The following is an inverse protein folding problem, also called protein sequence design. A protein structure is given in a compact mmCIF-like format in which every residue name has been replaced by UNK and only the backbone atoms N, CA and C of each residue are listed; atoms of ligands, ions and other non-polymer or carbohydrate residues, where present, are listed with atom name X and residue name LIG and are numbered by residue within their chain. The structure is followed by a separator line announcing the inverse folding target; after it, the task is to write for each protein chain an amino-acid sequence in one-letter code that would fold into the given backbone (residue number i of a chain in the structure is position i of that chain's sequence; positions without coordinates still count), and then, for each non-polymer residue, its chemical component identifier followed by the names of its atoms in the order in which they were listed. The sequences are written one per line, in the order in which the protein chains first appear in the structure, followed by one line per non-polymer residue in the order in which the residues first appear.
data_IF_008568094173
#
_entry.id   IF_008568094173
#
_cell.length_a   1.000
_cell.length_b   1.000
_cell.length_c   1.000
_cell.angle_alpha   90.00
_cell.angle_beta   90.00
_cell.angle_gamma   90.00
#
_symmetry.space_group_name_H-M   'P 1'
#
loop_
_entity.id
_entity.type
_entity.pdbx_description
1 polymer ?
#
# COMPACT_ATOMS: atom_id res chain seq x y z
N UNK A 1 6.40 28.08 -4.35
CA UNK A 1 8.02 27.37 -4.06
C UNK A 1 7.48 25.80 -3.21
N UNK A 2 7.99 24.54 -3.94
CA UNK A 2 7.64 23.70 -3.33
C UNK A 2 8.58 23.06 -3.03
N UNK A 3 7.64 22.89 -1.60
CA UNK A 3 9.20 21.89 -0.45
C UNK A 3 9.54 20.75 -1.73
N UNK A 4 10.93 20.62 -1.71
CA UNK A 4 11.45 19.25 -2.32
C UNK A 4 11.04 18.73 -0.92
N UNK A 5 10.20 17.56 -1.13
CA UNK A 5 10.08 16.23 -0.26
C UNK A 5 12.10 15.50 -0.61
N UNK A 6 12.69 15.60 1.05
CA UNK A 6 14.06 14.90 0.76
C UNK A 6 13.95 13.49 0.82
N UNK A 7 12.82 12.83 1.05
CA UNK A 7 12.96 11.12 1.48
C UNK A 7 12.55 10.80 -0.34
N UNK A 8 13.00 9.70 -0.40
CA UNK A 8 13.00 8.69 -1.75
C UNK A 8 12.32 7.65 -1.08
N UNK A 9 11.53 6.67 -1.28
CA UNK A 9 10.47 5.41 -1.59
C UNK A 9 10.74 4.25 -2.57
N UNK A 10 11.22 3.45 -1.59
CA UNK A 10 11.80 2.07 -2.96
C UNK A 10 10.53 1.02 -2.11
N UNK A 11 9.51 0.55 -3.06
CA UNK A 11 8.93 -0.41 -3.16
C UNK A 11 9.12 -2.12 -3.42
N UNK A 12 9.32 -2.95 -2.81
CA UNK A 12 9.32 -3.89 -2.83
C UNK A 12 8.76 -5.01 -3.97
N UNK A 13 8.78 -5.94 -4.01
CA UNK A 13 7.82 -6.45 -5.02
C UNK A 13 7.03 -7.38 -4.05
N UNK A 14 6.93 -7.89 -3.03
CA UNK A 14 5.87 -8.53 -2.07
C UNK A 14 5.15 -7.26 -1.69
N UNK A 15 5.58 -5.92 -1.32
CA UNK A 15 4.71 -4.79 -1.38
C UNK A 15 4.08 -4.72 -1.87
N UNK A 16 4.16 -4.20 -3.29
CA UNK A 16 3.74 -4.22 -4.34
C UNK A 16 2.60 -5.25 -4.44
N UNK A 17 3.01 -6.53 -4.85
CA UNK A 17 2.26 -7.69 -4.98
C UNK A 17 0.97 -7.81 -3.99
N UNK A 18 1.06 -7.48 -2.79
CA UNK A 18 0.31 -7.61 -1.74
C UNK A 18 -0.83 -6.72 -1.76
N UNK A 19 -0.49 -5.48 -2.01
CA UNK A 19 -1.31 -4.18 -2.57
C UNK A 19 -2.13 -4.41 -3.69
N UNK A 20 -1.53 -4.96 -4.88
CA UNK A 20 -2.20 -5.10 -5.90
C UNK A 20 -3.36 -6.39 -6.24
N UNK A 21 -2.83 -7.81 -5.00
CA UNK A 21 -4.41 -8.84 -4.97
C UNK A 21 -4.65 -8.42 -4.08
N UNK A 22 -4.65 -7.39 -3.30
CA UNK A 22 -5.91 -7.19 -2.46
C UNK A 22 -6.97 -6.11 -3.40
N UNK A 23 -6.31 -5.35 -4.40
CA UNK A 23 -7.29 -4.69 -4.89
C UNK A 23 -8.02 -5.55 -6.06
N UNK A 24 -7.27 -6.31 -6.76
CA UNK A 24 -7.47 -7.62 -7.68
C UNK A 24 -8.77 -8.39 -7.21
N UNK A 25 -8.55 -8.76 -5.54
CA UNK A 25 -9.16 -9.77 -4.84
C UNK A 25 -10.90 -9.17 -5.04
N UNK A 26 -10.79 -8.09 -4.63
CA UNK A 26 -12.30 -7.35 -4.48
C UNK A 26 -12.22 -5.61 -5.52
N UNK A 27 -12.54 -6.30 -6.71
CA UNK A 27 -12.40 -5.13 -7.69
C UNK A 27 -13.82 -4.43 -7.67
N UNK A 28 -14.59 -4.85 -6.89
CA UNK A 28 -15.94 -3.57 -6.69
C UNK A 28 -16.43 -3.47 -5.42
N UNK A 29 -15.11 -3.04 -4.31
CA UNK A 29 -15.19 -2.96 -3.53
C UNK A 29 -13.42 -1.61 -3.30
N UNK A 30 -14.08 -0.87 -2.44
CA UNK A 30 -12.65 -0.03 -1.71
C UNK A 30 -11.90 -0.87 -0.84
N UNK A 31 -10.66 -0.92 -0.75
CA UNK A 31 -9.73 -1.50 -0.17
C UNK A 31 -8.66 -0.75 0.77
N UNK A 32 -8.40 -1.19 1.28
CA UNK A 32 -6.94 -0.38 2.41
C UNK A 32 -5.99 -1.16 3.29
N UNK A 33 -4.64 -0.60 3.33
CA UNK A 33 -4.28 -1.30 4.53
C UNK A 33 -2.94 -0.13 4.60
N UNK A 34 -2.16 -1.36 5.48
CA UNK A 34 -0.98 -0.07 5.66
C UNK A 34 0.49 -0.51 4.71
N UNK A 35 1.54 0.03 4.96
CA UNK A 35 2.80 -0.37 4.55
C UNK A 35 4.30 -0.55 5.60
N UNK A 36 4.75 -1.42 5.37
CA UNK A 36 5.79 -2.01 6.15
C UNK A 36 6.95 -1.93 5.65
N UNK A 37 7.78 -0.66 6.88
CA UNK A 37 8.89 -0.44 5.92
C UNK A 37 10.55 0.02 6.83
N UNK A 38 11.42 -0.31 6.52
CA UNK A 38 12.57 0.78 7.17
C UNK A 38 12.89 2.06 6.84
N UNK A 39 13.61 3.27 7.61
CA UNK A 39 14.60 4.21 6.83
C UNK A 39 16.00 3.58 6.77
N UNK A 40 16.43 3.93 5.78
CA UNK A 40 17.84 4.05 5.73
C UNK A 40 18.66 4.93 6.30
N UNK A 41 20.07 4.85 6.84
CA UNK A 41 20.53 6.38 7.30
C UNK A 41 20.28 7.35 5.91
N UNK A 42 20.58 6.99 4.39
CA UNK A 42 20.33 7.59 3.72
C UNK A 42 19.13 8.60 3.57
N UNK A 43 18.42 8.65 4.36
CA UNK A 43 16.52 9.53 4.53
C UNK A 43 15.96 8.12 3.17
N UNK A 44 16.51 7.08 2.50
CA UNK A 44 15.92 6.46 1.64
C UNK A 44 15.05 5.50 2.61
N UNK A 45 13.75 5.54 2.25
CA UNK A 45 12.84 4.43 2.70
C UNK A 45 12.44 3.18 2.08
N UNK A 46 12.59 2.09 2.81
CA UNK A 46 12.38 1.11 1.89
C UNK A 46 10.89 0.25 2.22
N UNK A 47 10.07 0.16 1.53
CA UNK A 47 8.66 -0.83 1.64
C UNK A 47 8.56 -1.80 1.27
N UNK A 48 9.34 -2.78 2.28
CA UNK A 48 9.61 -4.25 2.07
C UNK A 48 8.09 -5.07 1.82
N UNK A 49 7.34 -4.45 2.95
CA UNK A 49 6.23 -5.18 2.95
C UNK A 49 4.39 -4.09 3.13
N UNK A 50 2.94 -4.84 3.01
CA UNK A 50 2.08 -4.37 3.17
C UNK A 50 0.94 -5.33 3.53
N UNK A 51 0.09 -4.58 4.73
CA UNK A 51 -0.77 -5.57 5.14
C UNK A 51 -2.10 -4.95 5.00
N UNK A 52 -2.72 -5.63 4.70
CA UNK A 52 -3.87 -5.65 4.19
C UNK A 52 -5.19 -5.34 5.05
N UNK A 53 -5.93 -4.43 5.03
CA UNK A 53 -6.78 -3.94 6.44
C UNK A 53 -8.05 -4.38 6.06
N UNK A 54 -8.97 -3.73 5.37
CA UNK A 54 -10.61 -3.85 4.95
C UNK A 54 -10.97 -3.82 3.77
N UNK A 55 -11.98 -4.61 3.52
CA UNK A 55 -12.96 -4.16 2.03
C UNK A 55 -13.94 -4.15 2.02
N UNK A 56 -14.78 -4.63 3.85
CA UNK A 56 -16.19 -4.19 4.05
C UNK A 56 -16.45 -2.63 4.31
N UNK A 57 -15.58 -2.52 5.52
CA UNK A 57 -16.18 -1.54 6.46
C UNK A 57 -14.56 -0.68 6.61
N UNK A 58 -14.57 0.49 5.21
CA UNK A 58 -13.23 0.94 5.09
C UNK A 58 -13.63 2.42 5.70
N UNK A 59 -14.37 2.63 6.24
CA UNK A 59 -14.86 4.11 7.24
C UNK A 59 -14.04 3.46 8.39
N UNK A 60 -13.77 4.60 9.67
CA UNK A 60 -13.49 4.37 10.62
C UNK A 60 -14.51 3.80 11.32
N UNK A 61 -14.10 2.45 11.22
CA UNK A 61 -14.57 1.69 12.46
C UNK A 61 -14.04 0.88 13.81
N UNK A 62 -14.42 0.60 14.84
CA UNK A 62 -13.05 -0.27 15.70
C UNK A 62 -12.33 -1.60 14.97
N UNK A 63 -12.93 -2.14 14.47
CA UNK A 63 -12.08 -2.91 13.50
C UNK A 63 -10.96 -2.41 13.08
N UNK A 64 -11.19 -1.43 11.97
CA UNK A 64 -9.66 -0.17 11.49
C UNK A 64 -8.83 -0.12 12.49
N UNK A 65 -9.19 0.39 13.77
CA UNK A 65 -8.25 0.91 14.89
C UNK A 65 -7.73 -0.48 15.67
N UNK A 66 -8.17 -1.85 15.51
CA UNK A 66 -7.92 -3.19 16.25
C UNK A 66 -6.86 -3.71 15.29
N UNK A 67 -7.20 -3.72 13.88
CA UNK A 67 -6.56 -3.92 12.42
C UNK A 67 -5.04 -3.39 12.21
N UNK A 68 -4.97 -1.79 13.03
CA UNK A 68 -4.06 -1.03 12.63
C UNK A 68 -3.18 -1.08 13.97
N UNK A 69 -3.66 -1.55 15.09
CA UNK A 69 -3.04 -1.95 16.32
C UNK A 69 -2.02 -3.20 16.05
N UNK A 70 -3.28 -4.45 15.57
CA UNK A 70 -2.02 -5.73 15.35
C UNK A 70 -1.46 -5.74 14.08
N UNK A 71 -1.21 -4.85 13.28
CA UNK A 71 -0.72 -4.65 11.98
C UNK A 71 0.83 -4.06 12.45
N UNK A 72 0.57 -2.42 13.55
CA UNK A 72 1.68 -1.98 14.04
C UNK A 72 2.27 -3.19 15.04
N UNK A 73 1.67 -3.46 16.04
CA UNK A 73 2.32 -4.80 16.63
C UNK A 73 3.02 -5.73 15.94
N UNK A 74 2.72 -6.31 14.57
CA UNK A 74 3.34 -7.40 13.35
C UNK A 74 4.77 -6.90 13.35
N UNK A 75 4.50 -5.22 12.54
CA UNK A 75 5.96 -4.50 12.31
C UNK A 75 6.79 -4.59 13.50
N UNK A 76 6.84 -3.96 14.39
CA UNK A 76 7.54 -4.32 15.63
C UNK A 76 8.01 -4.97 15.73
N UNK A 77 7.77 -6.63 15.96
CA UNK A 77 7.99 -7.68 16.56
C UNK A 77 9.02 -8.32 15.19
N UNK A 78 8.39 -7.99 13.85
CA UNK A 78 9.21 -8.03 12.85
C UNK A 78 10.76 -6.68 12.36
N UNK A 79 10.78 -6.00 13.35
CA UNK A 79 12.02 -5.28 13.62
C UNK A 79 11.59 -3.96 12.58
N UNK A 80 10.16 -3.86 12.14
CA UNK A 80 9.94 -2.61 10.85
C UNK A 80 9.17 -1.84 11.78
N UNK A 81 8.62 -0.53 10.87
CA UNK A 81 8.23 0.39 11.17
C UNK A 81 6.64 0.41 10.03
N UNK A 82 5.39 1.06 10.52
CA UNK A 82 4.36 1.34 9.79
C UNK A 82 5.18 2.65 8.88
N UNK A 83 5.07 2.70 7.42
CA UNK A 83 5.76 3.92 6.79
C UNK A 83 4.71 4.32 6.04
N UNK A 84 3.61 3.80 5.73
CA UNK A 84 2.51 4.29 4.95
C UNK A 84 1.18 3.30 4.63
N UNK A 85 0.31 4.21 4.11
CA UNK A 85 -1.09 3.72 3.84
C UNK A 85 -1.22 3.41 2.42
N UNK A 86 -1.85 2.59 1.98
CA UNK A 86 -2.37 2.38 0.78
C UNK A 86 -4.30 2.10 0.49
N UNK A 87 -5.06 2.40 -0.38
CA UNK A 87 -6.25 2.93 -0.81
C UNK A 87 -6.60 2.34 -2.34
N UNK A 88 -7.71 1.58 -2.34
CA UNK A 88 -8.14 1.74 -3.83
C UNK A 88 -9.49 2.00 -3.28
N UNK A 89 -9.96 3.28 -4.74
CA UNK A 89 -11.04 3.31 -4.14
C UNK A 89 -11.97 2.29 -5.30
N UNK A 90 -13.95 1.93 -4.46
CA UNK A 90 -14.85 1.57 -5.43
C UNK A 90 -15.06 1.93 -6.90
N UNK A 91 -14.76 2.86 -7.33
CA UNK A 91 -14.68 3.34 -8.68
C UNK A 91 -13.00 3.61 -9.21
N UNK A 92 -12.78 3.15 -10.85
CA UNK A 92 -11.90 2.96 -11.21
C UNK A 92 -11.22 4.69 -11.95
N UNK A 93 -12.23 5.25 -11.74
CA UNK A 93 -12.16 6.92 -11.84
C UNK A 93 -11.57 7.56 -10.94
N UNK A 94 -12.15 7.12 -9.68
CA UNK A 94 -12.07 8.13 -8.36
C UNK A 94 -10.61 7.84 -7.63
N UNK A 95 -9.33 8.82 -8.01
CA UNK A 95 -8.10 8.83 -7.64
C UNK A 95 -7.88 9.47 -6.20
N UNK A 96 -8.93 9.89 -5.32
CA UNK A 96 -9.00 10.70 -4.80
C UNK A 96 -8.47 10.14 -2.95
N UNK A 97 -7.73 10.55 -2.59
CA UNK A 97 -7.38 10.20 -0.99
C UNK A 97 -8.73 10.08 -0.24
N UNK A 98 -9.01 9.27 0.38
CA UNK A 98 -10.56 9.31 1.06
C UNK A 98 -10.26 9.92 2.52
N UNK A 99 -10.89 10.89 2.62
CA UNK A 99 -11.26 11.73 4.44
C UNK A 99 -10.41 10.89 5.60
N UNK A 100 -11.38 9.70 5.43
CA UNK A 100 -10.80 8.49 6.31
C UNK A 100 -9.43 7.24 6.15
N UNK A 101 -8.76 7.95 5.04
CA UNK A 101 -7.36 7.46 4.43
C UNK A 101 -6.38 8.55 4.89
N UNK A 102 -6.92 9.84 4.57
CA UNK A 102 -6.27 10.94 5.50
C UNK A 102 -6.45 10.93 6.85
N UNK A 103 -7.06 10.39 7.59
CA UNK A 103 -6.49 10.36 9.27
C UNK A 103 -5.85 9.04 9.55
N UNK A 104 -6.44 7.78 8.78
CA UNK A 104 -5.32 6.75 9.20
C UNK A 104 -3.87 6.99 8.50
N UNK A 105 -3.59 7.85 7.80
CA UNK A 105 -2.64 8.08 7.04
C UNK A 105 -1.38 9.49 7.56
N UNK A 106 -2.10 10.27 8.31
CA UNK A 106 -2.40 10.88 9.78
C UNK A 106 -1.94 10.33 10.73
N UNK A 107 -2.67 9.39 11.49
CA UNK A 107 -1.70 8.46 12.38
C UNK A 107 -0.95 7.69 12.25
N UNK A 108 -0.11 6.71 10.85
CA UNK A 108 0.98 6.32 10.55
C UNK A 108 1.87 7.52 10.76
N UNK A 109 2.04 8.72 10.41
CA UNK A 109 2.58 9.85 10.55
C UNK A 109 3.08 10.60 11.67
N UNK A 110 2.55 10.29 12.51
CA UNK A 110 2.56 10.70 13.82
C UNK A 110 3.85 9.55 14.54
N UNK A 111 3.70 8.34 13.92
CA UNK A 111 4.62 7.48 14.12
C UNK A 111 5.84 7.46 13.58
N UNK A 112 6.14 8.11 11.85
CA UNK A 112 6.81 7.65 11.39
C UNK A 112 7.18 9.14 10.38
N UNK A 113 7.52 10.06 10.49
CA UNK A 113 7.42 11.33 9.93
C UNK A 113 7.39 11.64 8.52
N UNK A 114 8.27 10.40 7.94
CA UNK A 114 8.14 10.56 6.28
C UNK A 114 7.37 9.32 5.41
N UNK A 115 5.93 9.52 6.23
CA UNK A 115 5.03 8.41 5.82
C UNK A 115 4.31 8.61 4.61
N UNK A 116 3.94 7.89 4.02
CA UNK A 116 3.24 8.09 2.93
C UNK A 116 2.03 7.42 2.39
N UNK A 117 0.96 8.30 1.42
CA UNK A 117 -0.13 7.18 1.23
C UNK A 117 -0.23 6.79 -0.30
N UNK A 118 -0.45 5.95 -0.36
CA UNK A 118 -1.00 5.51 -2.07
C UNK A 118 -2.48 5.29 -2.58
N UNK A 119 -2.82 5.95 -3.39
CA UNK A 119 -4.14 5.66 -4.18
C UNK A 119 -4.02 4.87 -5.37
N UNK A 120 -4.27 3.71 -5.30
CA UNK A 120 -4.48 2.64 -6.18
C UNK A 120 -5.30 3.09 -7.59
N UNK A 121 -4.44 3.48 -8.67
CA UNK A 121 -5.22 3.77 -10.32
C UNK A 121 -5.76 2.96 -10.63
N UNK A 122 -7.17 2.47 -10.58
CA UNK A 122 -7.91 1.50 -10.90
C UNK A 122 -8.23 1.63 -12.56
N UNK A 123 -7.81 2.56 -13.34
CA UNK A 123 -7.53 2.55 -15.00
C UNK A 123 -6.36 1.54 -15.07
N UNK A 124 -4.92 1.77 -14.32
CA UNK A 124 -3.95 1.47 -14.84
C UNK A 124 -3.81 -0.27 -13.76
N UNK A 125 -4.97 -0.72 -13.10
CA UNK A 125 -4.71 -2.01 -12.99
C UNK A 125 -5.11 -2.56 -14.32
N UNK A 126 -3.86 -3.51 -14.61
CA UNK A 126 -3.63 -4.14 -15.88
C UNK A 126 -3.90 -3.83 -16.83
N UNK A 127 -3.39 -2.67 -16.96
CA UNK A 127 -2.43 -1.95 -18.48
C UNK A 127 -1.12 -2.42 -18.35
N UNK A 128 -0.18 -3.03 -17.16
CA UNK A 128 1.45 -3.22 -17.08
C UNK A 128 2.42 -1.64 -16.92
N UNK A 129 1.36 -0.72 -16.51
CA UNK A 129 2.27 -0.22 -15.63
C UNK A 129 2.20 0.02 -14.55
N UNK A 130 2.46 1.26 -13.63
CA UNK A 130 2.76 1.49 -12.32
C UNK A 130 1.35 2.40 -11.74
N UNK A 131 0.33 0.90 -11.28
CA UNK A 131 -0.88 1.59 -10.58
C UNK A 131 -0.84 2.67 -9.36
N UNK A 132 0.46 3.48 -9.28
CA UNK A 132 -0.19 3.82 -7.31
C UNK A 132 0.24 5.54 -8.10
N UNK A 133 -0.30 6.06 -7.39
CA UNK A 133 -0.56 7.54 -6.97
C UNK A 133 -0.21 7.65 -5.54
N UNK A 134 1.18 8.32 -5.62
CA UNK A 134 1.60 9.23 -4.35
C UNK A 134 0.97 9.57 -3.45
N UNK A 135 0.42 10.06 -1.96
CA UNK A 135 0.37 11.29 -1.66
C UNK A 135 1.31 11.66 -0.87
N UNK A 136 1.46 13.06 -0.42
CA UNK A 136 2.21 13.08 0.25
C UNK A 136 1.69 14.43 1.41
N UNK A 137 2.24 14.45 2.53
CA UNK A 137 1.96 15.04 3.53
C UNK A 137 2.26 16.51 3.45
N UNK A 138 1.07 17.67 3.20
CA UNK A 138 1.54 19.12 3.44
C UNK A 138 0.97 19.61 4.44
N UNK A 139 1.45 19.31 5.80
CA UNK A 139 1.05 19.62 7.32
C UNK A 139 0.16 18.73 7.62
N UNK A 140 -0.77 19.02 8.27
CA UNK A 140 -1.91 18.18 7.70
C UNK A 140 -2.73 17.97 6.68
N UNK A 141 -2.93 18.33 5.52
CA UNK A 141 -3.46 17.76 4.47
C UNK A 141 -2.28 17.43 3.78
N UNK A 142 -3.25 15.91 2.87
CA UNK A 142 -2.07 14.96 1.68
C UNK A 142 -2.93 16.03 0.58
N UNK A 143 -1.88 15.56 -0.52
CA UNK A 143 -1.82 16.03 -1.57
C UNK A 143 -0.90 14.94 -2.61
N UNK A 144 -1.71 14.71 -3.65
CA UNK A 144 -0.90 13.84 -4.91
C UNK A 144 0.39 14.69 -5.23
N UNK A 145 1.12 13.94 -5.30
CA UNK A 145 2.44 14.19 -5.37
C UNK A 145 2.70 14.60 -7.12
N UNK A 146 2.86 16.15 -7.42
CA UNK A 146 2.86 16.96 -8.45
C UNK A 146 4.63 17.49 -8.30
N UNK A 147 5.24 17.55 -9.30
CA UNK A 147 6.29 17.40 -9.41
C UNK A 147 6.63 17.25 -11.19
N UNK A 148 8.03 17.79 -11.43
CA UNK A 148 7.85 18.18 -12.64
C UNK A 148 8.62 16.80 -13.60
N UNK A 149 9.00 15.74 -12.44
CA UNK A 149 9.42 14.02 -12.51
C UNK A 149 8.07 13.54 -12.32
N UNK A 150 7.36 12.82 -13.14
CA UNK A 150 6.12 11.80 -12.84
C UNK A 150 7.16 10.89 -11.53
N UNK A 151 5.73 10.27 -11.29
CA UNK A 151 6.14 9.46 -10.11
C UNK A 151 6.60 8.01 -10.75
N UNK A 152 7.78 7.26 -9.83
CA UNK A 152 8.11 6.06 -10.88
C UNK A 152 8.69 6.24 -12.33
N UNK A 153 8.94 7.49 -12.67
CA UNK A 153 9.90 7.67 -13.55
C UNK A 153 11.14 7.92 -13.28
N UNK A 154 12.24 7.13 -14.19
CA UNK A 154 13.66 7.74 -13.99
C UNK A 154 13.83 8.91 -13.30
N UNK A 155 14.87 9.11 -12.13
CA UNK A 155 15.34 10.14 -11.19
C UNK A 155 14.05 10.63 -10.44
N UNK A 156 12.90 9.61 -10.68
CA UNK A 156 11.67 10.17 -9.37
C UNK A 156 11.98 9.80 -7.88
N UNK A 157 11.39 10.39 -6.63
CA UNK A 157 11.73 9.81 -5.41
C UNK A 157 10.60 8.55 -5.05
N UNK A 158 10.37 7.99 -6.23
CA UNK A 158 9.29 6.66 -5.97
C UNK A 158 10.07 5.83 -7.10
N UNK A 159 10.07 4.85 -6.55
CA UNK A 159 10.86 3.69 -7.25
C UNK A 159 10.48 2.39 -6.92
N UNK A 160 10.16 1.43 -7.95
CA UNK A 160 10.15 -0.13 -7.60
C UNK A 160 11.59 -0.97 -7.38
N UNK A 161 11.33 -1.87 -7.12
CA UNK A 161 12.64 -3.11 -6.69
C UNK A 161 12.90 -3.24 -7.85
N UNK A 162 11.99 -3.41 -9.10
CA UNK A 162 11.90 -4.04 -10.35
C UNK A 162 10.80 -3.05 -11.21
N UNK A 163 11.28 -2.71 -12.86
CA UNK A 163 10.15 -1.87 -13.82
C UNK A 163 9.19 -3.36 -13.76
N UNK A 164 9.42 -4.30 -14.03
CA UNK A 164 8.57 -5.47 -13.81
C UNK A 164 7.58 -5.61 -13.26
N UNK A 165 7.38 -5.63 -12.15
CA UNK A 165 6.48 -5.57 -10.98
C UNK A 165 5.02 -5.50 -11.57
N UNK A 166 4.77 -4.70 -11.96
CA UNK A 166 2.94 -4.43 -12.76
C UNK A 166 2.90 -5.47 -13.69
N UNK A 167 3.93 -6.11 -14.56
CA UNK A 167 3.40 -7.12 -15.53
C UNK A 167 3.26 -8.35 -15.00
N UNK A 168 4.63 -8.49 -14.10
CA UNK A 168 4.09 -9.77 -13.30
C UNK A 168 3.33 -9.88 -12.47
N UNK A 169 2.58 -8.78 -11.60
CA UNK A 169 1.56 -9.10 -10.61
C UNK A 169 0.28 -9.37 -11.47
N UNK A 170 0.17 -9.11 -12.74
CA UNK A 170 -1.28 -9.11 -13.65
C UNK A 170 -0.84 -10.67 -14.32
N UNK A 171 0.19 -10.95 -14.47
CA UNK A 171 0.42 -12.64 -14.66
C UNK A 171 -0.26 -13.42 -13.34
N UNK A 172 0.89 -12.81 -12.17
CA UNK A 172 0.33 -13.86 -10.95
C UNK A 172 -1.14 -14.37 -10.51
N UNK A 173 -1.71 -12.73 -10.64
CA UNK A 173 -3.44 -12.84 -11.10
C UNK A 173 -4.04 -13.65 -11.97
N UNK A 174 -3.58 -13.69 -13.38
CA UNK A 174 -4.78 -14.23 -14.61
C UNK A 174 -4.36 -15.36 -14.56
N UNK A 175 -2.82 -15.92 -14.84
CA UNK A 175 -2.73 -17.43 -14.97
C UNK A 175 -2.45 -18.30 -13.53
N UNK A 176 -2.21 -17.64 -12.49
CA UNK A 176 -2.02 -18.41 -11.55
C UNK A 176 -2.72 -18.34 -9.97
N UNK A 177 -3.84 -16.98 -10.47
CA UNK A 177 -5.13 -16.68 -9.33
C UNK A 177 -4.24 -16.37 -7.94
N UNK A 178 -3.25 -15.75 -7.70
CA UNK A 178 -2.72 -16.16 -6.35
C UNK A 178 -3.34 -14.90 -5.69
N UNK A 179 -4.24 -14.10 -5.97
CA UNK A 179 -5.13 -12.80 -5.38
C UNK A 179 -6.29 -13.91 -4.34
N UNK A 180 -6.67 -15.01 -5.16
CA UNK A 180 -7.77 -15.49 -4.26
C UNK A 180 -7.02 -16.53 -3.19
N UNK A 181 -5.73 -16.68 -2.70
CA UNK A 181 -5.42 -16.60 -1.50
C UNK A 181 -5.17 -15.84 -0.70
N UNK A 182 -5.01 -14.54 -1.27
CA UNK A 182 -4.55 -13.87 -0.34
C UNK A 182 -6.14 -12.94 0.47
N UNK A 183 -5.53 -12.83 1.70
CA UNK A 183 -6.63 -12.18 2.67
C UNK A 183 -6.14 -11.24 3.44
N UNK A 184 -7.10 -10.28 3.91
CA UNK A 184 -7.12 -9.25 4.66
C UNK A 184 -7.73 -9.27 5.97
N UNK A 185 -7.88 -7.84 6.86
CA UNK A 185 -8.32 -8.15 8.06
C UNK A 185 -9.57 -8.64 8.25
N UNK A 186 -10.77 -8.24 7.12
CA UNK A 186 -12.09 -8.53 7.05
C UNK A 186 -12.22 -10.06 6.74
N UNK A 187 -11.53 -10.88 5.71
CA UNK A 187 -11.50 -11.70 5.60
C UNK A 187 -10.86 -13.22 6.75
N UNK A 188 -9.97 -12.51 8.03
CA UNK A 188 -9.91 -12.80 9.07
C UNK A 188 -10.58 -13.07 9.99
N UNK A 189 -11.54 -11.62 10.07
CA UNK A 189 -12.55 -12.00 11.32
C UNK A 189 -13.65 -13.00 10.49
N UNK A 190 -13.70 -13.47 9.45
CA UNK A 190 -14.88 -14.64 9.17
C UNK A 190 -14.39 -15.72 8.99
N UNK A 191 -13.10 -15.85 8.86
CA UNK A 191 -12.48 -17.12 8.91
C UNK A 191 -10.60 -16.45 10.01
N UNK A 192 -10.54 -16.98 10.45
CA UNK A 192 -9.45 -16.90 11.87
C UNK A 192 -8.04 -18.06 11.05
N UNK A 193 -8.59 -18.75 10.13
CA UNK A 193 -7.12 -19.62 9.44
C UNK A 193 -6.41 -18.75 8.92
N UNK A 194 -6.60 -17.54 8.26
CA UNK A 194 -6.50 -16.27 7.30
C UNK A 194 -5.62 -15.96 7.76
N UNK A 195 -4.08 -15.90 7.33
CA UNK A 195 -3.14 -15.18 7.98
C UNK A 195 -3.05 -13.76 7.32
N UNK A 196 -3.70 -12.69 7.28
CA UNK A 196 -3.92 -11.84 6.51
C UNK A 196 -2.45 -11.03 7.02
N UNK A 197 -1.49 -11.03 7.99
CA UNK A 197 -0.15 -10.12 8.45
C UNK A 197 0.51 -10.68 7.14
N UNK A 198 0.87 -12.08 7.44
CA UNK A 198 1.96 -12.74 6.91
C UNK A 198 1.77 -12.91 5.12
N UNK A 199 0.53 -13.32 5.02
CA UNK A 199 -0.01 -13.70 3.42
C UNK A 199 1.01 -14.23 2.47
N UNK A 200 1.61 -15.56 2.98
CA UNK A 200 3.07 -16.67 2.53
C UNK A 200 2.24 -16.72 0.98
N UNK A 201 1.01 -17.77 1.18
CA UNK A 201 0.82 -18.42 0.46
C UNK A 201 0.38 -17.54 -1.13
N UNK A 202 0.26 -16.51 -0.68
CA UNK A 202 -0.03 -16.04 -2.45
C UNK A 202 1.38 -15.28 -2.84
N UNK A 203 2.70 -14.86 -2.12
CA UNK A 203 3.77 -14.60 -2.76
C UNK A 203 4.50 -15.64 -3.44
N UNK A 204 5.00 -14.98 -4.79
CA UNK A 204 5.85 -15.96 -5.38
C UNK A 204 7.55 -16.29 -4.31
N UNK A 205 7.83 -17.86 -4.63
CA UNK A 205 8.30 -18.26 -4.17
C UNK A 205 10.22 -17.59 -4.48
N UNK A 206 10.23 -17.05 -5.95
CA UNK A 206 11.75 -16.87 -6.34
C UNK A 206 11.82 -15.09 -5.90
N UNK A 207 11.31 -14.48 -5.07
CA UNK A 207 11.34 -12.67 -4.32
C UNK A 207 11.95 -13.29 -3.16
#
# INVERSE_FOLDING_TARGET
MSQAHSASWKISATAYYKVFFHAAKHPQSSVNGVLLGKEEPSGKINIVDAIPLLHHWTSLSPMMEIGLDLAGRHAESAGLNLVGYYQACERVDDTALAPVGERVAGKVKDGFKDAIAFVIDGEKIGSGEVALIPYVSQGTVWRPFSSGTSAFSPGSNFQLSSPDLPRRAISLVREQGRHKTFGDFDDHLEDVTIDWLRNTACIPSDI
#
